data_IF_798144565582
#
_entry.id   IF_798144565582
#
_cell.length_a   1.000
_cell.length_b   1.000
_cell.length_c   1.000
_cell.angle_alpha   90.00
_cell.angle_beta   90.00
_cell.angle_gamma   90.00
#
_symmetry.space_group_name_H-M   'P 1'
#
loop_
_entity.id
_entity.type
_entity.pdbx_description
1 polymer ?
#
# COMPACT_ATOMS: atom_id res chain seq x y z
N UNK A 1 -5.00 3.12 47.29
CA UNK A 1 -4.91 2.50 48.42
C UNK A 1 -6.86 1.80 48.63
N UNK A 2 -7.34 0.73 48.11
CA UNK A 2 -8.64 0.26 48.48
C UNK A 2 -9.02 -0.67 50.06
N UNK A 3 -7.55 -0.42 50.82
CA UNK A 3 -7.59 -0.99 52.33
C UNK A 3 -7.30 -0.28 53.27
N UNK A 4 -7.01 0.98 53.33
CA UNK A 4 -7.09 2.30 54.24
C UNK A 4 -5.58 1.88 54.72
N UNK A 5 -4.41 1.02 54.02
CA UNK A 5 -3.03 0.82 54.84
C UNK A 5 -2.09 1.84 54.71
N UNK A 6 -2.23 2.75 53.75
CA UNK A 6 -1.31 3.40 52.93
C UNK A 6 -0.23 2.77 52.22
N UNK A 7 -0.34 2.25 51.93
CA UNK A 7 0.00 1.42 50.54
C UNK A 7 -0.31 1.44 49.25
N UNK A 8 0.38 2.43 48.61
CA UNK A 8 -0.36 2.04 46.48
C UNK A 8 -0.70 0.17 46.46
N UNK A 9 -2.19 0.24 46.33
CA UNK A 9 -2.36 -1.14 45.22
C UNK A 9 -1.66 -1.13 44.18
N UNK A 10 -0.14 -1.94 44.19
CA UNK A 10 0.55 -1.89 43.07
C UNK A 10 -0.20 -2.97 42.20
N UNK A 11 -0.88 -3.71 42.81
CA UNK A 11 -1.22 -4.79 41.88
C UNK A 11 -2.74 -4.61 40.73
N UNK A 12 -3.73 -3.07 40.96
CA UNK A 12 -4.72 -3.16 40.30
C UNK A 12 -3.78 -2.12 39.11
N UNK A 13 -2.63 -1.19 39.54
CA UNK A 13 -2.15 -0.35 38.13
C UNK A 13 -0.76 -1.20 37.05
N UNK A 14 -0.94 -2.04 37.58
CA UNK A 14 0.20 -3.15 36.67
C UNK A 14 -0.63 -4.35 35.82
N UNK A 15 -2.31 -4.16 35.54
CA UNK A 15 -2.96 -5.33 34.85
C UNK A 15 -2.98 -4.64 33.84
N UNK A 16 -2.45 -5.37 32.64
CA UNK A 16 -2.58 -4.78 30.56
C UNK A 16 -3.99 -4.85 31.00
N UNK A 17 -4.80 -4.10 30.86
CA UNK A 17 -6.51 -4.30 30.64
C UNK A 17 -6.75 -4.45 29.24
N UNK A 18 -6.15 -3.60 28.61
CA UNK A 18 -6.30 -3.95 26.88
C UNK A 18 -4.95 -3.96 26.11
N UNK A 19 -5.14 -4.98 25.32
CA UNK A 19 -3.92 -4.89 23.94
C UNK A 19 -4.73 -5.20 22.72
N UNK A 20 -4.21 -5.58 21.68
CA UNK A 20 -4.83 -5.91 19.88
C UNK A 20 -4.24 -5.28 19.15
N UNK A 21 -5.09 -5.48 18.12
CA UNK A 21 -4.25 -4.67 16.73
C UNK A 21 -6.12 -4.29 15.99
N UNK A 22 -6.30 -3.11 15.30
CA UNK A 22 -7.30 -2.36 15.09
C UNK A 22 -6.92 -2.11 13.06
N UNK A 23 -7.68 -2.66 12.59
CA UNK A 23 -8.14 -2.53 11.52
C UNK A 23 -9.45 -1.88 10.82
N UNK A 24 -9.57 -1.03 10.10
CA UNK A 24 -10.17 -0.61 9.54
C UNK A 24 -10.82 0.29 8.00
N UNK A 25 -10.98 -0.01 7.19
CA UNK A 25 -11.07 0.73 5.93
C UNK A 25 -10.87 2.14 5.87
N UNK A 26 -10.68 2.58 5.13
CA UNK A 26 -10.65 4.12 5.08
C UNK A 26 -10.26 5.08 3.75
N UNK A 27 -10.13 5.98 3.58
CA UNK A 27 -9.72 6.55 2.02
C UNK A 27 -8.46 7.32 2.51
N UNK A 28 -7.08 8.00 0.98
CA UNK A 28 -6.47 8.18 1.19
C UNK A 28 -6.44 9.03 -0.37
N UNK A 29 -7.50 9.13 -0.83
CA UNK A 29 -7.36 9.24 -2.21
C UNK A 29 -6.97 10.76 -2.79
N UNK A 30 -7.26 11.45 -1.88
CA UNK A 30 -6.75 12.88 -2.19
C UNK A 30 -5.10 13.24 -1.94
N UNK A 31 -4.64 13.11 -1.37
CA UNK A 31 -2.92 12.66 -1.37
C UNK A 31 -2.43 11.60 -2.24
N UNK A 32 -2.81 10.94 -2.77
CA UNK A 32 -2.61 9.81 -3.48
C UNK A 32 -1.42 10.01 -4.70
N UNK A 33 -1.80 11.34 -4.77
CA UNK A 33 -1.30 12.08 -6.36
C UNK A 33 -0.39 13.07 -6.34
N UNK A 34 -0.33 13.54 -4.69
CA UNK A 34 0.67 14.44 -4.24
C UNK A 34 1.78 14.19 -4.48
N UNK A 35 2.71 15.39 -4.23
CA UNK A 35 3.94 15.10 -4.66
C UNK A 35 4.65 14.48 -3.66
N UNK A 36 5.64 13.31 -3.62
CA UNK A 36 6.03 12.56 -2.87
C UNK A 36 7.16 11.99 -3.52
N UNK A 37 8.43 12.52 -3.17
CA UNK A 37 9.71 11.59 -3.27
C UNK A 37 10.80 12.26 -2.61
N UNK A 38 12.20 11.59 -2.59
CA UNK A 38 13.20 11.97 -1.81
C UNK A 38 13.34 13.52 -1.59
N UNK A 39 13.07 14.71 -2.67
CA UNK A 39 13.00 16.06 -2.40
C UNK A 39 12.10 16.54 -1.27
N UNK A 40 11.00 15.99 -1.03
CA UNK A 40 9.96 16.31 -0.18
C UNK A 40 8.29 15.73 -0.57
N UNK A 41 7.48 15.60 0.43
CA UNK A 41 6.05 15.28 -0.03
C UNK A 41 5.15 16.18 0.90
N UNK A 42 4.08 16.70 0.24
CA UNK A 42 3.06 17.89 0.41
C UNK A 42 2.39 17.60 1.54
N UNK A 43 1.82 15.96 1.50
CA UNK A 43 1.56 15.54 2.78
C UNK A 43 1.97 15.44 3.88
N UNK A 44 3.36 14.79 3.97
CA UNK A 44 4.40 14.71 5.32
C UNK A 44 4.26 16.33 5.64
N UNK A 45 5.01 17.67 4.90
CA UNK A 45 5.06 18.93 5.29
C UNK A 45 3.36 19.21 5.93
N UNK A 46 2.21 18.73 5.64
CA UNK A 46 1.19 18.92 6.33
C UNK A 46 0.83 18.22 7.53
N UNK A 47 1.75 17.38 7.52
CA UNK A 47 1.85 16.19 8.90
C UNK A 47 2.48 17.22 9.75
N UNK A 48 3.29 17.83 9.40
CA UNK A 48 4.27 18.43 10.35
C UNK A 48 3.64 19.43 11.30
N UNK A 49 2.72 20.04 10.24
CA UNK A 49 2.22 21.70 10.42
C UNK A 49 1.22 21.47 11.41
N UNK A 50 0.40 19.73 10.56
CA UNK A 50 -0.72 19.62 11.41
C UNK A 50 -0.51 19.26 12.93
N UNK A 51 0.64 19.14 13.52
CA UNK A 51 0.68 18.74 14.65
C UNK A 51 0.59 20.27 15.94
N UNK A 52 0.76 21.38 15.72
CA UNK A 52 0.44 22.01 16.44
C UNK A 52 -0.35 22.59 16.68
N UNK A 53 -1.20 22.54 15.49
CA UNK A 53 -3.11 22.44 15.25
C UNK A 53 -3.65 21.43 16.27
N UNK A 54 -3.27 20.27 16.26
CA UNK A 54 -3.43 19.16 17.06
C UNK A 54 -3.57 19.54 18.61
N UNK A 55 -2.15 19.30 18.96
CA UNK A 55 -1.62 19.86 20.05
C UNK A 55 -2.36 20.72 20.98
N UNK A 56 -2.39 21.83 20.39
CA UNK A 56 -3.52 23.23 21.09
C UNK A 56 -4.86 23.04 21.12
N UNK A 57 -5.14 21.90 20.29
CA UNK A 57 -6.73 21.30 20.39
C UNK A 57 -7.45 20.07 21.78
N UNK A 58 -6.10 20.03 21.71
CA UNK A 58 -5.99 18.60 23.10
C UNK A 58 -5.81 19.58 24.00
N UNK A 59 -4.49 20.53 24.20
CA UNK A 59 -4.48 21.48 25.37
C UNK A 59 -6.10 22.20 25.97
N UNK A 60 -6.33 22.75 25.02
CA UNK A 60 -7.92 23.51 24.71
C UNK A 60 -8.86 22.79 25.37
N UNK A 61 -8.77 21.23 25.29
CA UNK A 61 -9.95 20.34 25.47
C UNK A 61 -9.90 19.84 27.01
N UNK A 62 -8.18 19.86 27.57
CA UNK A 62 -7.78 19.58 28.85
C UNK A 62 -7.77 20.60 29.73
N UNK A 63 -8.38 22.14 29.44
CA UNK A 63 -8.30 22.87 30.33
C UNK A 63 -7.19 24.14 30.36
N UNK A 64 -5.92 24.02 29.35
CA UNK A 64 -4.87 24.75 29.63
C UNK A 64 -5.48 25.47 28.53
N UNK A 65 -4.55 26.68 29.41
CA UNK A 65 -4.57 28.38 28.72
C UNK A 65 -3.46 28.47 27.44
N UNK A 66 -3.49 28.44 26.13
CA UNK A 66 -2.62 28.16 24.94
C UNK A 66 -2.14 29.74 24.86
N UNK A 67 -3.29 30.76 25.65
CA UNK A 67 -2.01 31.69 25.09
C UNK A 67 -1.49 32.20 26.52
N UNK A 68 -1.13 31.60 27.17
CA UNK A 68 -0.30 31.76 28.65
C UNK A 68 0.97 31.03 27.96
N UNK A 69 2.04 32.15 27.93
CA UNK A 69 3.52 31.59 27.80
C UNK A 69 4.19 30.30 28.67
N UNK A 70 3.39 30.51 30.06
CA UNK A 70 3.99 29.39 30.91
C UNK A 70 3.85 28.12 30.78
N UNK A 71 2.53 27.97 29.95
CA UNK A 71 2.06 26.78 29.05
C UNK A 71 2.70 26.15 28.31
N UNK A 72 3.58 27.13 27.43
CA UNK A 72 3.97 26.32 26.28
C UNK A 72 5.59 26.26 26.25
N UNK A 73 5.98 25.38 25.67
CA UNK A 73 7.45 24.91 25.50
C UNK A 73 8.35 25.72 24.16
N UNK A 74 9.19 25.41 24.66
CA UNK A 74 10.54 26.13 23.50
C UNK A 74 10.33 25.50 22.56
N UNK A 75 9.66 24.91 21.95
CA UNK A 75 9.31 24.59 20.42
C UNK A 75 7.57 24.90 19.88
N UNK A 76 7.00 25.63 20.98
CA UNK A 76 5.94 26.66 20.59
C UNK A 76 4.75 25.59 20.89
N UNK A 77 4.58 24.14 21.47
CA UNK A 77 3.81 23.37 21.44
C UNK A 77 3.22 23.75 23.12
N UNK A 78 2.19 23.36 23.62
CA UNK A 78 1.37 23.02 24.95
C UNK A 78 2.82 22.40 25.95
N UNK A 79 2.70 22.45 26.82
CA UNK A 79 3.22 21.39 28.11
C UNK A 79 2.10 20.30 28.35
N UNK A 80 2.86 19.35 27.95
CA UNK A 80 2.35 17.57 28.32
C UNK A 80 1.68 17.65 26.35
N UNK A 81 1.47 18.16 26.00
CA UNK A 81 1.29 17.91 24.20
C UNK A 81 2.22 18.64 23.45
N UNK A 82 3.71 17.99 23.26
CA UNK A 82 4.20 18.57 22.67
C UNK A 82 4.73 17.59 21.49
N UNK A 83 5.60 18.09 20.46
CA UNK A 83 5.78 17.35 19.26
C UNK A 83 5.62 15.97 19.41
N UNK A 84 6.37 15.41 19.84
CA UNK A 84 6.57 13.37 20.14
C UNK A 84 5.45 12.92 20.79
N UNK A 85 4.63 13.66 21.47
CA UNK A 85 3.63 13.01 22.20
C UNK A 85 2.66 12.42 21.17
N UNK A 86 2.21 10.92 20.60
CA UNK A 86 1.76 10.00 20.24
C UNK A 86 0.31 10.47 20.33
N UNK A 87 -0.72 10.96 21.02
CA UNK A 87 -2.02 11.54 21.30
C UNK A 87 -1.97 12.97 20.24
N UNK A 88 -0.68 13.71 19.75
CA UNK A 88 -0.51 14.55 19.00
C UNK A 88 -0.08 14.17 17.05
N UNK A 89 0.81 12.91 17.14
CA UNK A 89 1.05 12.80 15.68
C UNK A 89 0.17 11.91 15.19
N UNK A 90 -0.62 11.01 16.38
CA UNK A 90 -1.44 9.86 15.65
C UNK A 90 -2.72 10.59 14.61
N UNK A 91 -3.35 12.23 15.13
CA UNK A 91 -4.56 12.45 14.73
C UNK A 91 -3.66 13.80 13.58
N UNK A 92 -2.60 13.97 13.84
CA UNK A 92 -1.80 14.96 12.98
C UNK A 92 -1.69 14.15 11.44
N UNK A 93 -0.72 12.70 11.69
CA UNK A 93 -0.85 12.12 10.52
C UNK A 93 -2.05 11.25 10.31
N UNK A 94 -3.44 11.26 10.33
CA UNK A 94 -4.38 10.70 10.06
C UNK A 94 -4.92 12.04 9.34
N UNK A 95 -4.93 13.09 9.64
CA UNK A 95 -5.21 14.06 9.32
C UNK A 95 -4.89 14.55 7.55
N UNK A 96 -3.32 14.57 7.73
CA UNK A 96 -2.89 15.11 6.77
C UNK A 96 -2.66 14.15 5.62
N UNK A 97 -2.57 12.84 5.75
CA UNK A 97 -2.65 11.80 4.26
C UNK A 97 -4.24 11.64 4.40
N UNK A 98 -4.83 11.74 5.06
CA UNK A 98 -6.63 12.08 4.29
C UNK A 98 -7.08 13.09 3.91
N UNK A 99 -6.24 14.07 3.77
CA UNK A 99 -6.16 15.06 3.33
C UNK A 99 -7.81 16.00 4.17
N UNK A 100 -7.47 16.21 5.03
CA UNK A 100 -8.53 16.54 6.03
C UNK A 100 -8.30 17.47 6.60
N UNK A 101 -8.95 18.44 7.11
CA UNK A 101 -8.42 19.99 8.16
C UNK A 101 -7.83 19.67 9.53
N UNK A 102 -6.89 19.46 10.11
CA UNK A 102 -6.55 19.20 11.67
C UNK A 102 -7.10 19.71 12.21
N UNK A 103 -8.25 21.32 12.01
CA UNK A 103 -8.98 22.08 13.06
C UNK A 103 -10.15 20.98 13.22
N UNK A 104 -10.77 20.05 12.29
CA UNK A 104 -12.32 19.18 12.24
C UNK A 104 -11.58 17.75 12.64
N UNK A 105 -10.26 17.16 12.25
CA UNK A 105 -10.11 15.99 12.76
C UNK A 105 -10.51 15.79 14.21
N UNK A 106 -10.76 14.15 14.32
CA UNK A 106 -10.95 12.90 15.11
C UNK A 106 -9.60 13.17 15.59
N UNK A 107 -9.57 13.32 17.04
CA UNK A 107 -8.33 13.49 18.21
C UNK A 107 -8.24 11.80 18.20
N UNK A 108 -9.23 10.63 18.42
CA UNK A 108 -9.16 9.73 19.11
C UNK A 108 -8.08 8.69 18.14
N UNK A 109 -7.68 7.78 18.55
CA UNK A 109 -7.03 6.52 17.58
C UNK A 109 -7.88 5.56 16.76
N UNK A 110 -9.07 5.49 17.35
CA UNK A 110 -9.92 4.53 16.82
C UNK A 110 -11.03 4.92 15.80
N UNK A 111 -11.32 4.70 14.94
CA UNK A 111 -12.35 4.99 13.96
C UNK A 111 -13.53 4.08 13.80
N UNK A 112 -14.45 4.84 14.12
CA UNK A 112 -16.15 4.08 13.86
C UNK A 112 -16.39 4.02 12.51
N UNK A 113 -16.42 4.16 11.21
CA UNK A 113 -17.06 4.60 10.22
C UNK A 113 -16.38 3.79 8.95
N UNK A 114 -15.88 2.92 8.78
CA UNK A 114 -15.56 2.06 7.78
C UNK A 114 -15.48 2.45 6.30
N UNK A 115 -14.95 3.58 5.30
CA UNK A 115 -14.96 3.85 3.99
C UNK A 115 -14.56 2.96 3.17
N UNK A 116 -15.94 2.74 2.23
CA UNK A 116 -15.88 1.05 1.38
C UNK A 116 -15.17 1.13 0.31
N UNK A 117 -14.02 0.10 0.00
CA UNK A 117 -12.88 -0.01 -0.96
C UNK A 117 -13.92 -0.89 -2.05
N UNK A 118 -14.03 -0.70 -3.51
CA UNK A 118 -14.30 -1.02 -4.53
C UNK A 118 -13.60 -1.46 -5.79
N UNK A 119 -14.04 -2.35 -6.95
CA UNK A 119 -13.77 -2.15 -7.75
C UNK A 119 -14.21 -2.13 -8.52
N UNK A 120 -14.56 -1.38 -9.92
CA UNK A 120 -15.45 -1.01 -10.38
C UNK A 120 -15.24 -1.27 -12.25
N UNK A 121 -15.86 -2.22 -13.07
CA UNK A 121 -15.39 -2.69 -14.00
C UNK A 121 -16.76 -2.15 -15.29
N UNK A 122 -16.26 -1.70 -16.11
CA UNK A 122 -17.27 -0.77 -17.25
C UNK A 122 -16.48 -1.50 -18.48
N UNK A 123 -18.35 -2.23 -19.54
CA UNK A 123 -18.01 -2.77 -20.81
C UNK A 123 -18.87 -2.29 -21.52
N UNK A 124 -19.65 -1.02 -20.93
CA UNK A 124 -20.10 -0.21 -21.79
C UNK A 124 -20.00 0.61 -23.18
N UNK A 125 -18.63 0.24 -23.20
CA UNK A 125 -18.29 0.80 -24.79
C UNK A 125 -18.49 -0.57 -25.88
N UNK A 126 -18.54 -1.53 -25.35
CA UNK A 126 -19.31 -2.45 -26.53
C UNK A 126 -20.88 -2.43 -26.84
N UNK A 127 -21.39 -1.42 -26.14
CA UNK A 127 -22.88 -0.70 -27.01
C UNK A 127 -22.20 0.36 -28.29
N UNK A 128 -21.35 1.29 -28.27
CA UNK A 128 -21.16 1.62 -29.55
C UNK A 128 -20.58 0.28 -30.92
N UNK A 129 -21.22 1.25 -31.51
CA UNK A 129 -21.04 0.61 -33.30
C UNK A 129 -19.50 0.44 -33.77
N UNK A 130 -18.67 1.24 -33.06
CA UNK A 130 -17.29 1.25 -33.85
C UNK A 130 -16.82 0.53 -32.90
N UNK A 131 -16.52 0.39 -31.63
CA UNK A 131 -16.37 -1.07 -30.71
C UNK A 131 -16.51 -2.14 -31.21
N UNK A 132 -17.81 -2.62 -31.33
CA UNK A 132 -18.85 -3.94 -32.14
C UNK A 132 -18.12 -4.03 -33.41
N UNK A 133 -17.64 -3.13 -34.02
CA UNK A 133 -17.00 -3.41 -35.43
C UNK A 133 -15.54 -4.10 -35.15
N UNK A 134 -14.70 -3.43 -34.32
CA UNK A 134 -13.65 -3.50 -34.24
C UNK A 134 -13.07 -4.87 -33.19
N UNK A 135 -14.01 -4.97 -31.72
CA UNK A 135 -13.62 -5.80 -31.14
C UNK A 135 -14.65 -6.39 -30.91
N UNK A 136 -14.27 -7.84 -30.41
CA UNK A 136 -14.90 -9.16 -29.36
C UNK A 136 -15.54 -8.90 -28.43
N UNK A 137 -14.40 -8.12 -27.19
CA UNK A 137 -14.37 -7.92 -26.42
C UNK A 137 -13.87 -6.97 -25.46
N UNK A 138 -14.35 -5.67 -25.15
CA UNK A 138 -13.97 -4.27 -24.19
C UNK A 138 -13.98 -4.19 -22.98
N UNK A 139 -13.17 -4.17 -21.98
CA UNK A 139 -13.60 -3.84 -20.80
C UNK A 139 -12.42 -2.81 -20.07
N UNK A 140 -12.73 -2.07 -19.33
CA UNK A 140 -11.99 -1.10 -17.93
C UNK A 140 -12.08 -1.51 -16.83
N UNK A 141 -11.21 -1.70 -15.73
CA UNK A 141 -11.45 -2.17 -14.79
C UNK A 141 -10.96 -1.02 -14.48
N UNK A 142 -11.14 -0.28 -12.77
CA UNK A 142 -10.65 0.15 -11.78
C UNK A 142 -10.83 -0.21 -10.80
N UNK A 143 -10.10 -0.48 -9.25
CA UNK A 143 -9.98 -0.23 -8.24
C UNK A 143 -9.49 -0.27 -7.22
N UNK A 144 -9.83 -0.06 -6.03
CA UNK A 144 -9.35 1.05 -4.99
C UNK A 144 -9.84 0.65 -3.57
N UNK A 145 -7.99 0.31 -2.91
CA UNK A 145 -8.71 -0.57 -1.66
C UNK A 145 -7.72 0.41 -0.30
N UNK A 146 -8.41 1.04 0.76
CA UNK A 146 -7.21 1.51 1.40
C UNK A 146 -7.47 1.01 3.04
N UNK A 147 -6.56 1.08 3.92
CA UNK A 147 -6.90 0.65 5.47
C UNK A 147 -5.86 1.50 6.01
N UNK A 148 -6.86 1.77 7.62
CA UNK A 148 -5.77 2.20 8.80
C UNK A 148 -5.82 0.98 9.44
N UNK A 149 -4.46 0.60 10.02
CA UNK A 149 -4.08 -0.25 11.16
C UNK A 149 -3.42 0.30 12.49
N UNK A 150 -3.62 -0.32 13.54
CA UNK A 150 -3.28 -0.15 14.23
C UNK A 150 -2.28 -1.68 14.69
N UNK A 151 -1.19 -1.07 14.93
CA UNK A 151 -0.37 -2.54 15.25
C UNK A 151 0.34 -2.42 16.84
N UNK A 152 -0.47 -3.03 17.57
CA UNK A 152 -0.14 -3.66 18.71
C UNK A 152 -0.37 -2.43 19.48
N UNK A 153 -1.49 -2.19 19.93
CA UNK A 153 -2.06 -1.57 21.02
C UNK A 153 -2.18 -1.74 22.73
N UNK A 154 -1.31 -1.16 23.56
CA UNK A 154 -1.69 -1.79 25.03
C UNK A 154 -1.95 -1.29 26.03
N UNK A 155 -2.19 -1.51 27.20
CA UNK A 155 -2.20 -0.59 28.37
C UNK A 155 -0.94 0.17 28.61
N UNK A 156 -0.89 1.61 29.16
CA UNK A 156 0.15 1.51 29.59
C UNK A 156 0.43 1.49 31.05
N UNK A 157 1.11 0.97 31.00
CA UNK A 157 1.13 0.48 32.77
C UNK A 157 1.91 1.70 33.46
N UNK A 158 2.43 2.77 33.17
CA UNK A 158 3.54 3.73 34.07
C UNK A 158 1.85 4.87 33.78
N UNK A 159 0.93 5.00 33.28
CA UNK A 159 -0.66 5.26 33.39
C UNK A 159 -0.96 5.66 34.78
N UNK A 160 -0.98 6.79 35.21
CA UNK A 160 -1.69 7.01 36.78
C UNK A 160 -3.07 6.90 36.61
N UNK A 161 -3.91 7.13 36.53
CA UNK A 161 -5.67 7.12 36.50
C UNK A 161 -6.08 8.69 37.47
N UNK A 162 -5.16 8.53 38.82
CA UNK A 162 -5.86 9.22 39.77
C UNK A 162 -4.47 10.65 39.42
N UNK A 163 -3.66 10.51 38.91
CA UNK A 163 -2.83 11.52 38.35
C UNK A 163 -2.31 12.03 36.61
N UNK A 164 -3.79 12.41 35.53
CA UNK A 164 -3.27 11.85 34.72
C UNK A 164 -2.47 13.30 33.44
N UNK A 165 -2.37 13.47 34.46
CA UNK A 165 -1.43 15.04 33.89
C UNK A 165 -0.16 14.86 34.39
N UNK A 166 0.51 13.51 34.47
CA UNK A 166 2.16 12.94 35.17
C UNK A 166 3.03 13.05 33.54
N UNK A 167 3.67 13.91 33.40
CA UNK A 167 4.78 14.04 32.36
C UNK A 167 5.92 12.77 32.51
N UNK A 168 6.11 12.38 31.30
CA UNK A 168 6.77 11.45 30.67
C UNK A 168 8.17 12.09 30.93
N UNK A 169 8.76 11.54 30.49
CA UNK A 169 10.89 12.24 30.60
C UNK A 169 10.80 13.26 29.55
N UNK A 170 9.98 13.18 28.33
CA UNK A 170 9.92 14.10 27.42
C UNK A 170 8.82 15.09 27.57
N UNK A 171 8.47 15.38 28.84
CA UNK A 171 7.93 16.72 29.47
C UNK A 171 6.37 16.45 28.51
N UNK A 172 6.15 14.96 28.16
CA UNK A 172 4.55 14.99 27.36
C UNK A 172 3.58 14.19 28.37
N UNK A 173 2.26 13.89 28.15
CA UNK A 173 1.49 13.87 29.30
C UNK A 173 1.32 12.47 28.69
N UNK A 174 1.41 11.43 30.02
CA UNK A 174 1.41 9.80 29.38
C UNK A 174 -0.10 9.44 29.08
N UNK A 175 0.39 9.06 27.79
CA UNK A 175 -1.00 7.90 27.32
C UNK A 175 -1.62 7.06 28.45
N UNK A 176 -2.84 6.67 28.24
CA UNK A 176 -3.76 5.70 28.81
C UNK A 176 -3.04 4.60 28.12
N UNK A 177 -3.34 4.69 26.53
CA UNK A 177 -2.97 3.40 25.91
C UNK A 177 -1.31 3.67 24.81
N UNK A 178 -0.51 2.84 24.86
CA UNK A 178 0.44 3.13 23.95
C UNK A 178 -0.09 2.21 22.93
N UNK A 179 0.41 2.77 21.82
CA UNK A 179 0.76 2.16 20.15
C UNK A 179 2.15 2.19 19.68
N UNK A 180 2.38 0.97 19.13
CA UNK A 180 3.38 0.58 18.75
C UNK A 180 3.87 1.40 17.42
N UNK A 181 3.04 1.07 16.29
CA UNK A 181 2.96 1.87 15.46
C UNK A 181 1.65 1.79 14.38
N UNK A 182 1.32 3.05 13.51
CA UNK A 182 0.52 2.75 13.06
C UNK A 182 0.20 2.83 11.54
N UNK A 183 -0.24 2.23 10.56
CA UNK A 183 0.02 1.96 9.05
C UNK A 183 -1.16 2.85 8.21
N UNK A 184 -1.00 2.86 7.32
CA UNK A 184 -2.29 3.80 6.39
C UNK A 184 -1.28 3.09 4.56
N UNK A 185 -2.08 2.15 4.02
CA UNK A 185 -1.90 1.28 3.22
C UNK A 185 -2.86 1.47 2.20
N UNK A 186 -2.66 1.84 1.02
CA UNK A 186 -3.57 2.69 0.00
C UNK A 186 -3.23 1.58 -1.22
N UNK A 187 -4.14 1.41 -1.92
CA UNK A 187 -3.47 0.44 -3.45
C UNK A 187 -4.71 0.44 -4.37
N UNK A 188 -4.26 1.16 -5.75
CA UNK A 188 -4.84 1.29 -7.10
C UNK A 188 -4.28 -0.05 -7.44
N UNK A 189 -5.32 -1.29 -7.53
CA UNK A 189 -5.22 -2.48 -8.20
C UNK A 189 -5.95 -2.95 -8.74
N UNK A 190 -7.01 -2.30 -9.93
CA UNK A 190 -5.55 -2.17 -11.06
C UNK A 190 -6.05 -0.35 -10.65
N UNK A 191 -4.99 0.66 -10.74
CA UNK A 191 -5.56 2.01 -11.22
C UNK A 191 -6.50 2.36 -12.66
N UNK A 192 -5.98 1.64 -13.49
CA UNK A 192 -6.51 0.97 -14.30
C UNK A 192 -6.50 -0.19 -15.21
N UNK A 193 -7.24 -0.78 -16.01
CA UNK A 193 -6.73 -1.92 -16.87
C UNK A 193 -7.84 -1.63 -17.76
N UNK A 194 -7.01 -2.02 -19.30
CA UNK A 194 -8.04 -2.21 -20.57
C UNK A 194 -7.82 -3.93 -20.55
N UNK A 195 -8.65 -4.61 -20.86
CA UNK A 195 -8.74 -5.75 -21.36
C UNK A 195 -9.42 -5.94 -23.02
N UNK A 196 -8.68 -6.13 -23.71
CA UNK A 196 -9.37 -6.26 -25.36
C UNK A 196 -9.00 -7.38 -26.04
N UNK A 197 -10.18 -7.77 -26.70
CA UNK A 197 -9.98 -8.41 -27.43
C UNK A 197 -10.64 -8.67 -28.98
N UNK A 198 -9.77 -8.24 -30.19
CA UNK A 198 -10.21 -7.98 -31.13
C UNK A 198 -10.93 -8.97 -32.16
N UNK A 199 -11.48 -8.52 -33.00
CA UNK A 199 -12.18 -9.71 -33.94
C UNK A 199 -10.93 -10.87 -34.88
N UNK A 200 -9.95 -10.21 -35.36
CA UNK A 200 -8.87 -11.26 -35.31
C UNK A 200 -7.86 -12.26 -34.63
N UNK A 201 -8.88 -12.17 -33.39
CA UNK A 201 -8.27 -13.03 -32.13
C UNK A 201 -6.90 -12.36 -31.61
N UNK A 202 -6.44 -11.29 -31.85
CA UNK A 202 -5.53 -10.41 -31.10
C UNK A 202 -6.37 -9.87 -29.92
N UNK A 203 -5.18 -10.02 -28.61
CA UNK A 203 -5.75 -9.72 -27.25
C UNK A 203 -4.45 -8.45 -27.15
N UNK A 204 -4.94 -7.56 -26.32
CA UNK A 204 -4.37 -6.59 -25.88
C UNK A 204 -5.03 -6.53 -24.06
N UNK A 205 -3.59 -6.18 -23.53
CA UNK A 205 -4.05 -5.92 -22.37
C UNK A 205 -2.80 -4.90 -22.00
N UNK A 206 -3.65 -3.70 -21.30
CA UNK A 206 -2.78 -2.22 -20.71
C UNK A 206 -3.37 -2.25 -18.97
N UNK A 207 -2.65 -2.33 -18.09
CA UNK A 207 -2.65 -2.20 -16.79
C UNK A 207 -1.66 -1.48 -16.26
N UNK A 208 -1.99 -0.55 -15.21
CA UNK A 208 -1.61 0.10 -14.77
C UNK A 208 -2.08 -0.20 -13.00
N UNK A 209 -0.95 -0.46 -11.78
CA UNK A 209 -1.32 -0.22 -10.61
C UNK A 209 -0.57 1.14 -9.67
N UNK A 210 -0.61 1.01 -8.65
CA UNK A 210 -0.18 2.10 -7.93
C UNK A 210 -0.14 1.80 -6.23
N UNK A 211 0.58 1.71 -5.55
CA UNK A 211 0.22 1.23 -4.25
C UNK A 211 1.69 1.89 -3.25
N UNK A 212 0.68 2.58 -2.25
CA UNK A 212 1.63 3.06 -0.81
C UNK A 212 1.87 2.52 0.40
N UNK A 213 2.07 2.36 1.23
CA UNK A 213 2.40 1.53 2.78
C UNK A 213 3.01 2.96 3.08
N UNK A 214 2.33 3.78 4.22
CA UNK A 214 2.72 4.60 5.10
C UNK A 214 3.09 4.03 6.66
N UNK A 215 4.07 3.85 7.50
CA UNK A 215 4.09 3.18 8.54
C UNK A 215 4.96 4.02 9.56
N UNK A 216 4.20 4.85 10.34
CA UNK A 216 4.53 5.63 11.46
C UNK A 216 5.01 5.46 12.85
N UNK A 217 5.96 5.38 13.76
CA UNK A 217 7.04 4.74 14.79
C UNK A 217 6.95 5.81 15.41
N UNK A 218 6.23 5.62 16.55
CA UNK A 218 6.06 6.38 17.82
C UNK A 218 7.43 6.48 18.29
N UNK A 219 8.35 5.39 18.68
CA UNK A 219 9.44 4.75 19.41
C UNK A 219 10.57 5.80 18.52
N UNK A 220 10.29 6.41 17.57
CA UNK A 220 11.82 6.54 16.54
C UNK A 220 11.17 7.90 16.19
N UNK A 221 10.45 8.74 16.07
CA UNK A 221 9.76 9.63 15.20
C UNK A 221 9.69 9.51 13.73
N UNK A 222 9.67 8.82 13.00
CA UNK A 222 9.94 8.75 12.01
C UNK A 222 8.78 7.72 11.11
N UNK A 223 8.66 8.59 9.94
CA UNK A 223 7.73 7.69 9.21
C UNK A 223 8.54 7.43 7.68
N UNK A 224 7.87 5.74 7.64
CA UNK A 224 8.58 4.97 6.71
C UNK A 224 7.38 5.15 5.17
N UNK A 225 7.81 5.08 4.15
CA UNK A 225 7.07 5.44 3.06
C UNK A 225 7.04 4.69 2.35
N UNK A 226 6.69 3.23 1.79
CA UNK A 226 6.80 2.52 0.34
C UNK A 226 5.82 2.92 -0.70
N UNK A 227 6.65 3.03 -1.99
CA UNK A 227 5.74 3.06 -2.68
C UNK A 227 5.78 2.11 -3.90
N UNK A 228 4.99 1.70 -4.48
CA UNK A 228 5.36 1.16 -6.00
C UNK A 228 4.42 1.58 -6.73
N UNK A 229 4.59 1.17 -8.31
CA UNK A 229 4.00 1.81 -9.30
C UNK A 229 4.58 0.41 -10.67
N UNK A 230 3.38 0.11 -11.12
CA UNK A 230 3.73 -1.19 -12.16
C UNK A 230 2.81 -0.95 -13.25
N UNK A 231 3.63 -1.22 -14.39
CA UNK A 231 3.24 -0.76 -15.77
C UNK A 231 3.13 -2.19 -16.19
N UNK A 232 1.95 -2.71 -17.11
CA UNK A 232 1.50 -3.89 -17.66
C UNK A 232 1.59 -3.35 -18.82
N UNK A 233 1.92 -4.40 -20.37
CA UNK A 233 1.38 -4.34 -21.20
C UNK A 233 1.59 -5.84 -21.80
N UNK A 234 -0.20 -6.74 -21.99
CA UNK A 234 0.30 -7.55 -22.67
C UNK A 234 -0.26 -7.77 -23.73
N UNK A 235 0.10 -8.99 -25.31
CA UNK A 235 0.02 -9.12 -26.40
C UNK A 235 -0.27 -10.73 -26.00
N UNK A 236 -1.12 -10.90 -26.65
CA UNK A 236 -1.72 -12.42 -27.43
C UNK A 236 -2.00 -12.16 -28.57
N UNK A 237 -1.89 -13.42 -29.26
CA UNK A 237 -2.72 -13.65 -30.66
C UNK A 237 -2.58 -15.10 -30.84
N UNK A 238 -3.66 -15.33 -31.40
CA UNK A 238 -4.02 -16.67 -32.32
C UNK A 238 -3.80 -16.74 -33.37
N UNK A 239 -3.22 -17.86 -33.74
CA UNK A 239 -2.74 -17.83 -35.45
C UNK A 239 -3.95 -19.63 -35.29
N UNK A 240 -4.97 -19.41 -35.90
CA UNK A 240 -5.65 -20.36 -36.01
C UNK A 240 -5.33 -21.48 -37.31
N UNK A 241 -5.80 -22.72 -37.13
CA UNK A 241 -5.81 -23.97 -38.38
C UNK A 241 -4.34 -23.97 -39.19
N UNK A 242 -3.19 -23.54 -37.81
CA UNK A 242 -1.70 -24.13 -37.99
C UNK A 242 -1.51 -25.53 -38.13
N UNK A 243 -0.83 -25.95 -39.65
CA UNK A 243 -0.16 -27.42 -39.59
C UNK A 243 1.11 -27.39 -39.81
N UNK A 244 1.10 -28.62 -38.68
CA UNK A 244 2.54 -29.75 -38.43
C UNK A 244 2.42 -30.82 -38.79
N UNK A 245 3.12 -31.02 -39.88
CA UNK A 245 3.56 -32.26 -40.42
C UNK A 245 4.48 -32.83 -39.31
N UNK A 246 3.79 -34.23 -38.87
CA UNK A 246 4.48 -35.01 -37.50
C UNK A 246 4.79 -36.44 -38.05
N UNK A 247 5.40 -36.97 -37.53
CA UNK A 247 5.91 -37.95 -37.53
C UNK A 247 5.64 -38.97 -36.30
N UNK A 248 5.21 -38.53 -35.32
CA UNK A 248 4.94 -39.24 -33.97
C UNK A 248 4.21 -40.48 -34.26
N UNK A 249 3.86 -41.28 -34.76
CA UNK A 249 2.76 -42.46 -34.83
C UNK A 249 3.40 -43.32 -36.29
N UNK A 250 4.53 -43.11 -36.58
CA UNK A 250 4.79 -44.28 -37.50
C UNK A 250 4.19 -43.66 -38.95
N UNK A 251 3.52 -42.88 -39.07
CA UNK A 251 2.80 -42.37 -40.46
C UNK A 251 2.57 -40.83 -40.46
N UNK A 252 3.00 -39.98 -41.72
CA UNK A 252 2.72 -38.76 -41.72
C UNK A 252 1.45 -38.42 -41.40
N UNK A 253 1.52 -37.52 -40.35
CA UNK A 253 -0.35 -37.27 -39.91
C UNK A 253 0.09 -35.95 -39.95
N UNK A 254 -1.01 -34.89 -40.93
CA UNK A 254 -0.91 -33.11 -40.62
C UNK A 254 -1.94 -33.11 -39.55
N UNK A 255 -1.12 -32.76 -38.27
CA UNK A 255 -1.89 -32.16 -37.39
C UNK A 255 -2.44 -30.49 -37.56
N UNK A 256 -3.74 -30.39 -37.11
CA UNK A 256 -4.18 -28.92 -37.24
C UNK A 256 -4.61 -28.81 -35.54
N UNK A 257 -3.52 -26.91 -35.55
CA UNK A 257 -4.30 -26.82 -33.99
C UNK A 257 -4.29 -25.05 -34.36
N UNK A 258 -4.83 -24.71 -33.37
CA UNK A 258 -4.64 -23.32 -33.13
C UNK A 258 -2.79 -23.28 -32.37
N UNK A 259 -2.27 -21.97 -32.64
CA UNK A 259 -0.89 -21.56 -31.92
C UNK A 259 -1.52 -20.72 -31.25
N UNK A 260 -1.06 -20.56 -30.17
CA UNK A 260 -1.49 -19.07 -28.86
C UNK A 260 0.33 -19.06 -28.29
N UNK A 261 0.33 -17.58 -28.64
CA UNK A 261 1.01 -16.73 -28.70
C UNK A 261 0.79 -15.51 -27.55
N UNK A 262 1.60 -15.42 -26.76
CA UNK A 262 1.26 -14.43 -25.52
C UNK A 262 2.70 -13.66 -25.19
N UNK A 263 2.63 -12.39 -24.92
CA UNK A 263 3.71 -12.02 -24.59
C UNK A 263 3.39 -10.65 -23.65
N UNK A 264 4.08 -10.83 -22.68
CA UNK A 264 3.60 -9.46 -21.77
C UNK A 264 4.99 -8.94 -20.93
N UNK A 265 4.84 -7.68 -21.14
CA UNK A 265 6.27 -6.38 -20.84
C UNK A 265 5.90 -5.74 -18.95
N UNK A 266 6.30 -6.02 -18.82
CA UNK A 266 5.93 -5.11 -17.00
C UNK A 266 7.14 -4.38 -16.64
N UNK A 267 7.34 -3.50 -16.20
CA UNK A 267 7.99 -2.65 -14.98
C UNK A 267 7.42 -2.20 -14.05
N UNK A 268 8.49 -2.24 -13.06
CA UNK A 268 7.59 -2.00 -11.52
C UNK A 268 8.98 -1.10 -11.10
N UNK A 269 8.60 -0.19 -10.27
CA UNK A 269 9.16 0.76 -9.61
C UNK A 269 8.77 0.56 -8.51
N UNK A 270 9.76 0.14 -6.86
CA UNK A 270 9.36 0.16 -5.76
C UNK A 270 10.56 1.34 -5.13
N UNK A 271 9.90 1.99 -3.99
CA UNK A 271 10.94 2.71 -3.08
C UNK A 271 10.82 2.79 -1.77
N UNK A 272 11.44 3.09 -1.34
CA UNK A 272 11.55 3.16 0.19
C UNK A 272 11.93 4.41 1.00
N UNK A 273 11.61 5.73 1.35
CA UNK A 273 11.69 6.18 2.21
C UNK A 273 11.36 6.28 3.62
N UNK A 274 12.70 6.91 4.22
CA UNK A 274 12.74 7.26 5.47
C UNK A 274 12.50 8.98 5.84
N UNK A 275 11.69 9.74 6.59
CA UNK A 275 11.37 10.69 7.10
C UNK A 275 11.42 11.06 8.02
N UNK A 276 12.30 11.90 8.24
CA UNK A 276 12.30 12.36 9.80
C UNK A 276 11.35 13.28 10.49
N UNK A 277 10.44 13.40 11.42
CA UNK A 277 9.74 14.48 11.87
C UNK A 277 10.41 15.68 12.44
N UNK A 278 11.28 15.62 12.77
CA UNK A 278 12.18 16.88 13.36
C UNK A 278 13.41 17.28 12.65
N UNK A 279 13.88 16.29 11.82
CA UNK A 279 14.91 16.71 10.89
C UNK A 279 14.18 17.16 9.42
N UNK A 280 15.13 17.88 8.48
CA UNK A 280 14.59 18.01 7.27
C UNK A 280 15.68 16.95 6.14
N UNK A 281 15.31 15.86 6.86
CA UNK A 281 16.00 14.96 5.99
C UNK A 281 15.08 13.56 5.60
N UNK A 282 14.99 13.43 4.47
CA UNK A 282 14.61 12.60 3.73
C UNK A 282 15.46 11.01 3.08
N UNK A 283 15.35 9.86 3.39
CA UNK A 283 16.70 8.80 2.98
C UNK A 283 15.99 7.80 2.29
N UNK A 284 16.33 7.53 0.87
CA UNK A 284 15.99 6.58 0.13
C UNK A 284 16.66 5.70 0.79
N UNK A 285 15.96 4.32 1.65
CA UNK A 285 16.70 3.49 2.20
C UNK A 285 16.62 2.06 1.49
N UNK A 286 15.71 1.61 0.19
CA UNK A 286 15.89 0.56 -0.85
C UNK A 286 14.78 1.12 -1.96
N UNK A 287 14.88 0.45 -2.67
CA UNK A 287 14.59 0.73 -4.39
C UNK A 287 14.55 -0.49 -5.27
N UNK A 288 13.58 -0.49 -5.76
CA UNK A 288 14.27 -1.13 -7.01
C UNK A 288 13.45 -1.00 -8.33
N UNK A 289 13.79 -1.07 -9.76
CA UNK A 289 13.02 -1.00 -10.94
C UNK A 289 13.31 -2.20 -11.25
N UNK A 290 12.47 -3.21 -12.02
CA UNK A 290 12.03 -4.66 -12.54
C UNK A 290 11.53 -4.14 -14.00
N UNK A 291 11.97 -5.25 -14.33
CA UNK A 291 11.53 -5.48 -16.22
C UNK A 291 11.26 -6.42 -15.94
N UNK A 292 10.25 -7.09 -16.68
CA UNK A 292 10.29 -8.57 -17.25
C UNK A 292 9.15 -8.58 -18.31
N UNK A 293 9.93 -9.47 -18.80
CA UNK A 293 9.69 -9.74 -20.33
C UNK A 293 9.01 -10.99 -20.17
N UNK A 294 7.60 -11.46 -20.60
CA UNK A 294 7.20 -13.05 -20.43
C UNK A 294 6.61 -13.37 -21.60
N UNK A 295 7.21 -14.38 -22.20
CA UNK A 295 6.66 -15.20 -23.70
C UNK A 295 6.18 -16.79 -23.45
N UNK A 296 4.65 -16.56 -24.35
CA UNK A 296 4.60 -18.18 -24.15
C UNK A 296 4.58 -18.38 -25.63
N UNK A 297 4.07 -19.55 -26.13
CA UNK A 297 3.71 -20.22 -27.37
C UNK A 297 3.25 -21.28 -26.97
N UNK A 298 2.17 -21.80 -27.14
CA UNK A 298 1.46 -22.85 -26.75
C UNK A 298 0.84 -23.91 -28.20
N UNK A 299 0.90 -25.23 -28.46
CA UNK A 299 0.28 -25.67 -29.52
C UNK A 299 -0.33 -26.86 -29.38
N UNK A 300 -1.60 -27.39 -29.24
CA UNK A 300 -1.82 -28.69 -29.42
C UNK A 300 -1.48 -29.92 -30.44
N UNK A 301 -0.62 -30.50 -30.02
CA UNK A 301 -0.19 -31.97 -30.82
C UNK A 301 -1.83 -33.13 -30.89
N UNK A 302 -2.24 -32.96 -30.20
CA UNK A 302 -3.10 -34.00 -29.68
C UNK A 302 -4.15 -33.26 -28.85
N UNK A 303 -5.73 -34.01 -28.91
CA UNK A 303 -6.20 -33.80 -27.91
C UNK A 303 -6.06 -33.69 -26.59
N UNK A 304 -4.75 -34.65 -26.04
CA UNK A 304 -4.09 -34.79 -25.09
C UNK A 304 -3.15 -34.34 -25.07
N UNK A 305 -2.12 -33.67 -26.10
CA UNK A 305 -0.68 -33.45 -25.83
C UNK A 305 -0.72 -31.65 -26.31
N UNK A 306 -0.45 -31.44 -25.50
CA UNK A 306 0.23 -30.08 -25.64
C UNK A 306 1.80 -29.21 -25.45
N UNK A 307 2.47 -28.94 -26.50
CA UNK A 307 3.65 -28.45 -26.28
C UNK A 307 3.46 -26.93 -25.81
N UNK A 308 4.34 -26.55 -24.80
CA UNK A 308 4.31 -25.30 -24.02
C UNK A 308 5.44 -24.59 -24.64
N UNK A 309 5.67 -23.67 -25.28
CA UNK A 309 7.72 -22.84 -25.10
C UNK A 309 7.32 -21.62 -24.25
N UNK A 310 8.04 -21.40 -23.23
CA UNK A 310 8.02 -19.98 -22.90
C UNK A 310 9.92 -19.29 -22.75
N UNK A 311 9.55 -18.37 -22.39
CA UNK A 311 10.33 -17.13 -22.61
C UNK A 311 10.73 -16.00 -21.34
N UNK A 312 11.57 -15.93 -20.27
CA UNK A 312 11.21 -15.56 -19.23
C UNK A 312 12.50 -14.29 -19.19
N UNK A 313 12.55 -12.71 -19.06
CA UNK A 313 13.52 -12.55 -19.45
C UNK A 313 13.09 -11.35 -17.59
N UNK A 314 14.01 -11.40 -16.53
CA UNK A 314 13.96 -10.30 -15.69
C UNK A 314 15.06 -10.06 -15.24
N UNK A 315 14.70 -8.10 -15.71
CA UNK A 315 16.12 -7.15 -15.31
C UNK A 315 15.60 -6.24 -13.93
N UNK A 316 16.51 -6.34 -13.34
CA UNK A 316 16.48 -5.65 -11.87
C UNK A 316 17.60 -5.03 -11.40
N UNK A 317 17.56 -3.39 -11.37
CA UNK A 317 18.20 -2.32 -11.21
C UNK A 317 17.95 -1.99 -9.75
N UNK A 318 18.89 -1.47 -8.81
CA UNK A 318 18.25 -1.14 -6.89
C UNK A 318 18.35 0.26 -7.10
N UNK A 319 17.51 0.94 -6.35
CA UNK A 319 18.40 2.27 -6.45
C UNK A 319 19.32 2.91 -5.83
N UNK A 320 19.96 2.22 -4.64
CA UNK A 320 21.04 1.81 -3.57
C UNK A 320 22.19 1.24 -4.15
N UNK A 321 23.38 1.89 -4.40
CA UNK A 321 24.81 1.41 -5.45
C UNK A 321 25.15 0.10 -4.37
N UNK A 322 24.80 -0.11 -3.58
CA UNK A 322 25.86 -1.20 -2.77
C UNK A 322 25.19 -2.91 -3.55
N UNK A 323 24.25 -3.48 -4.13
CA UNK A 323 24.08 -3.98 -4.90
C UNK A 323 23.97 -3.98 -6.17
N UNK A 324 24.49 -4.84 -7.18
CA UNK A 324 24.79 -4.60 -8.59
C UNK A 324 23.30 -5.32 -8.93
N UNK A 325 22.84 -4.56 -10.55
CA UNK A 325 21.85 -5.02 -11.16
C UNK A 325 21.98 -6.63 -11.80
N UNK A 326 21.24 -7.35 -11.87
CA UNK A 326 20.33 -8.66 -11.76
C UNK A 326 19.80 -8.91 -13.24
N UNK A 327 20.17 -10.18 -13.82
CA UNK A 327 19.66 -10.55 -15.09
C UNK A 327 19.64 -11.82 -14.64
N UNK A 328 18.18 -12.04 -15.10
CA UNK A 328 17.62 -13.12 -15.13
C UNK A 328 17.02 -14.23 -16.55
N UNK A 329 17.14 -15.10 -17.15
CA UNK A 329 16.50 -15.24 -18.45
C UNK A 329 16.38 -16.86 -17.74
N UNK A 330 15.11 -17.39 -18.27
CA UNK A 330 14.64 -18.42 -18.09
C UNK A 330 13.84 -19.15 -19.36
N UNK A 331 13.67 -20.02 -20.09
CA UNK A 331 13.34 -20.53 -21.33
C UNK A 331 13.22 -22.07 -20.88
N UNK A 332 12.44 -22.58 -22.03
CA UNK A 332 12.12 -24.48 -21.58
C UNK A 332 11.10 -24.70 -22.85
N UNK A 333 10.77 -25.78 -22.77
CA UNK A 333 9.47 -26.40 -23.84
C UNK A 333 8.82 -27.70 -22.42
N UNK A 334 7.87 -27.25 -22.03
CA UNK A 334 6.95 -28.12 -21.39
C UNK A 334 6.08 -28.81 -22.39
N UNK A 335 6.06 -30.68 -22.17
CA UNK A 335 4.86 -31.29 -22.30
C UNK A 335 4.04 -31.89 -21.29
N UNK A 336 2.81 -31.27 -21.74
CA UNK A 336 1.86 -31.78 -20.76
C UNK A 336 0.68 -32.52 -21.58
N UNK A 337 0.71 -33.53 -20.95
CA UNK A 337 -0.73 -35.09 -21.61
C UNK A 337 -1.67 -34.89 -20.55
N UNK A 338 -2.67 -34.65 -21.17
CA UNK A 338 -3.60 -35.21 -20.22
C UNK A 338 -4.06 -36.77 -19.97
N UNK A 339 -4.24 -37.61 -18.90
CA UNK A 339 -4.40 -39.12 -18.98
C UNK A 339 -5.87 -39.29 -18.57
N UNK A 340 -7.14 -37.85 -18.93
CA UNK A 340 -8.83 -38.08 -18.80
C UNK A 340 -8.72 -38.87 -20.63
N UNK A 341 -9.98 -39.64 -20.22
CA UNK A 341 -10.63 -40.36 -21.35
C UNK A 341 -11.39 -39.28 -22.31
#
# INVERSE_FOLDING_TARGET
DTNGDGFRDIYNSQIQSTFGNFNISTSLIKTAFGKSDETGSDAFDDFRANRITIANRLATNAGIDINDPGNIDTDGFPIGYGKSNQAVLLPAFLSAYSGKDAGKAKLGAFRDVPIPNWTLKYTGFMKMKWFQKHFSRFSLTHGYNAMYTINQFRTNLDYDADNPNELDQGGNFKNKTLFSNINLMEQFSPLFKLDMEMKNSMKILAEVKKDRLLSMSFDNNLLTEIKGNEYIVGLGYRIKDVKINSKLAGSRQVIRSDLNMKADLSLRENKTIIRYLDLDNNQVTSGQTIWNLKYSADYAFSKNLTGIFYFDYSFSEYAISTAFPQTTIRSGLTLRYNFGN
#
